data_IF_244016329636
#
_entry.id   IF_244016329636
#
_cell.length_a   1.000
_cell.length_b   1.000
_cell.length_c   1.000
_cell.angle_alpha   90.00
_cell.angle_beta   90.00
_cell.angle_gamma   90.00
#
_symmetry.space_group_name_H-M   'P 1'
#
loop_
_entity.id
_entity.type
_entity.pdbx_description
1 polymer ?
#
# COMPACT_ATOMS: atom_id res chain seq x y z
N UNK A 1 15.33 -11.81 12.63
CA UNK A 1 16.76 -10.12 12.52
C UNK A 1 16.29 -9.94 11.03
N UNK A 2 16.28 -8.47 11.00
CA UNK A 2 16.12 -7.68 9.50
C UNK A 2 17.25 -6.95 9.42
N UNK A 3 17.03 -6.77 7.66
CA UNK A 3 18.07 -6.30 7.16
C UNK A 3 17.77 -5.71 5.95
N UNK A 4 18.29 -3.96 6.28
CA UNK A 4 17.75 -2.60 4.99
C UNK A 4 18.70 -2.82 4.10
N UNK A 5 18.00 -3.13 2.43
CA UNK A 5 19.04 -3.60 1.36
C UNK A 5 18.36 -3.08 0.03
N UNK A 6 19.38 -3.25 -0.59
CA UNK A 6 18.78 -3.13 -2.17
C UNK A 6 19.43 -3.99 -2.77
N UNK A 7 19.88 -5.07 -2.19
CA UNK A 7 20.83 -5.85 -2.74
C UNK A 7 19.86 -7.25 -3.05
N UNK A 8 20.02 -7.55 -4.90
CA UNK A 8 18.67 -8.48 -5.18
C UNK A 8 18.95 -9.83 -4.53
N UNK A 9 19.79 -10.02 -4.50
CA UNK A 9 20.47 -11.26 -3.47
C UNK A 9 19.99 -11.23 -2.14
N UNK A 10 19.85 -10.65 -1.22
CA UNK A 10 19.63 -10.82 -0.47
C UNK A 10 17.85 -10.53 0.06
N UNK A 11 17.20 -9.81 -0.76
CA UNK A 11 16.10 -9.61 -1.09
C UNK A 11 15.48 -11.80 -1.43
N UNK A 12 16.12 -11.50 -2.49
CA UNK A 12 15.47 -13.01 -2.63
C UNK A 12 15.51 -14.31 -1.65
N UNK A 13 16.62 -14.00 -0.75
CA UNK A 13 17.03 -15.12 0.22
C UNK A 13 15.95 -15.45 1.52
N UNK A 14 15.62 -13.57 1.70
CA UNK A 14 14.75 -13.30 2.68
C UNK A 14 13.65 -14.33 2.86
N UNK A 15 13.02 -14.63 3.73
CA UNK A 15 11.98 -14.97 4.56
C UNK A 15 10.69 -14.62 3.97
N UNK A 16 10.93 -13.47 4.54
CA UNK A 16 10.15 -12.09 4.15
C UNK A 16 10.03 -10.84 3.45
N UNK A 17 9.84 -10.14 2.65
CA UNK A 17 10.34 -8.86 2.21
C UNK A 17 9.29 -7.91 2.56
N UNK A 18 9.67 -6.94 3.32
CA UNK A 18 9.04 -5.53 3.43
C UNK A 18 8.87 -4.13 2.29
N UNK A 19 8.23 -3.78 1.97
CA UNK A 19 8.02 -2.53 0.74
C UNK A 19 7.58 -1.68 1.75
N UNK A 20 8.31 -0.76 2.42
CA UNK A 20 8.02 0.55 2.96
C UNK A 20 7.88 1.48 2.17
N UNK A 21 7.24 2.81 1.98
CA UNK A 21 7.23 3.75 1.86
C UNK A 21 6.86 5.00 2.17
N UNK A 22 7.57 6.29 2.12
CA UNK A 22 7.53 7.32 2.38
C UNK A 22 7.64 7.98 1.24
N UNK A 23 7.07 9.52 1.06
CA UNK A 23 7.36 10.39 0.07
C UNK A 23 6.41 10.41 -0.96
N UNK A 24 6.49 10.38 -2.18
CA UNK A 24 5.67 10.47 -3.40
C UNK A 24 5.77 9.22 -4.66
N UNK A 25 4.92 8.87 -4.38
CA UNK A 25 5.12 7.68 -5.53
C UNK A 25 6.07 7.75 -6.97
N UNK A 26 6.06 8.68 -7.70
CA UNK A 26 6.84 9.08 -8.29
C UNK A 26 8.54 8.67 -8.46
N UNK A 27 8.54 9.58 -7.26
CA UNK A 27 10.01 9.05 -6.68
C UNK A 27 10.06 7.82 -6.66
N UNK A 28 9.55 7.26 -5.50
CA UNK A 28 9.83 5.99 -5.08
C UNK A 28 9.52 4.58 -6.30
N UNK A 29 9.22 4.76 -7.51
CA UNK A 29 8.74 4.24 -8.87
C UNK A 29 10.25 4.67 -9.20
N UNK A 30 10.68 5.56 -9.51
CA UNK A 30 12.23 6.01 -10.01
C UNK A 30 13.26 5.46 -9.75
N UNK A 31 12.94 5.35 -8.01
CA UNK A 31 14.26 4.75 -7.12
C UNK A 31 14.28 2.91 -7.54
N UNK A 32 13.00 2.69 -7.89
CA UNK A 32 12.89 1.36 -7.80
C UNK A 32 13.34 0.48 -9.11
N UNK A 33 13.09 1.43 -10.38
CA UNK A 33 13.30 1.78 -11.43
C UNK A 33 15.38 1.59 -11.58
N UNK A 34 15.54 2.43 -11.12
CA UNK A 34 17.15 3.06 -11.05
C UNK A 34 18.23 1.46 -10.42
N UNK A 35 17.08 1.12 -9.57
CA UNK A 35 17.95 0.11 -9.00
C UNK A 35 17.77 -1.09 -9.06
N UNK A 36 16.93 -1.19 -10.50
CA UNK A 36 16.47 -2.63 -11.31
C UNK A 36 15.89 -3.42 -10.37
N UNK A 37 15.18 -2.94 -9.16
CA UNK A 37 14.35 -3.97 -8.35
C UNK A 37 12.71 -4.25 -8.66
N UNK A 38 12.10 -3.90 -9.55
CA UNK A 38 10.83 -3.86 -10.41
C UNK A 38 10.71 -5.33 -10.52
N UNK A 39 11.67 -5.87 -11.80
CA UNK A 39 11.75 -7.32 -11.72
C UNK A 39 12.21 -8.52 -10.51
N UNK A 40 13.00 -7.94 -9.48
CA UNK A 40 13.29 -8.50 -8.65
C UNK A 40 12.06 -9.42 -7.90
N UNK A 41 11.27 -7.56 -7.31
CA UNK A 41 10.38 -7.91 -6.49
C UNK A 41 8.69 -8.68 -7.23
N UNK A 42 8.57 -8.03 -7.93
CA UNK A 42 7.72 -8.76 -9.22
C UNK A 42 8.29 -10.69 -9.06
N UNK A 43 9.07 -11.20 -9.61
CA UNK A 43 9.46 -12.56 -9.26
C UNK A 43 9.74 -13.30 -7.67
N UNK A 44 9.15 -12.24 -6.97
CA UNK A 44 9.47 -12.81 -5.32
C UNK A 44 8.39 -14.24 -5.10
N UNK A 45 8.28 -15.00 -4.51
CA UNK A 45 7.63 -16.30 -4.13
C UNK A 45 7.35 -16.41 -2.70
N UNK A 46 8.20 -15.72 -2.07
CA UNK A 46 8.29 -15.26 -0.34
C UNK A 46 7.15 -14.09 -0.24
N UNK A 47 6.24 -14.54 0.77
CA UNK A 47 5.10 -13.34 1.26
C UNK A 47 6.12 -11.44 0.99
N UNK A 48 5.46 -10.74 0.91
CA UNK A 48 6.00 -9.66 0.52
C UNK A 48 4.61 -8.27 0.93
N UNK A 49 4.87 -7.46 1.93
CA UNK A 49 3.60 -6.37 2.32
C UNK A 49 4.41 -5.32 1.93
N UNK A 50 3.79 -4.32 1.19
CA UNK A 50 3.82 -3.05 0.99
C UNK A 50 3.06 -2.28 2.19
N UNK A 51 3.35 -1.49 2.37
CA UNK A 51 2.97 -0.64 3.39
C UNK A 51 2.75 1.11 3.12
N UNK A 52 1.59 2.14 2.70
CA UNK A 52 1.08 3.13 2.49
C UNK A 52 1.68 3.47 1.00
N UNK A 53 2.82 3.98 0.56
CA UNK A 53 3.32 4.38 -0.34
C UNK A 53 3.59 2.81 -0.90
N UNK A 54 4.82 2.06 0.13
CA UNK A 54 4.72 0.74 -0.59
C UNK A 54 3.40 0.03 -1.13
N UNK A 55 2.52 0.12 -1.00
CA UNK A 55 1.21 -0.34 -1.42
C UNK A 55 1.32 0.15 -2.69
N UNK A 56 1.24 1.49 -2.77
CA UNK A 56 0.94 2.10 -3.71
C UNK A 56 1.53 2.05 -5.45
N UNK A 57 2.86 1.68 -4.80
CA UNK A 57 4.08 1.25 -6.20
C UNK A 57 3.40 0.25 -6.73
N UNK A 58 3.07 -0.75 -5.98
CA UNK A 58 2.73 -2.10 -6.14
C UNK A 58 1.01 -1.96 -7.20
N UNK A 59 0.45 -1.28 -7.27
CA UNK A 59 -0.62 -0.43 -8.49
C UNK A 59 -0.56 -0.44 -9.91
N UNK A 60 -1.27 -0.11 -10.71
CA UNK A 60 -1.07 0.16 -12.05
C UNK A 60 -0.67 1.23 -12.29
N UNK A 61 -1.02 2.14 -11.50
CA UNK A 61 -0.56 3.77 -11.69
C UNK A 61 -0.85 4.51 -10.85
N UNK A 62 -0.39 5.36 -10.88
CA UNK A 62 -1.16 7.23 -10.20
C UNK A 62 -0.91 8.09 -10.24
N UNK A 63 -1.91 8.90 -9.97
CA UNK A 63 -2.01 9.95 -10.38
C UNK A 63 -0.65 10.74 -9.44
N UNK A 64 -0.24 10.55 -8.15
CA UNK A 64 0.75 11.70 -7.32
C UNK A 64 1.82 11.40 -7.93
N UNK A 65 2.65 12.69 -7.87
CA UNK A 65 3.99 13.22 -8.95
C UNK A 65 3.85 12.79 -10.64
N UNK A 66 2.96 12.88 -11.11
CA UNK A 66 2.58 13.15 -12.61
C UNK A 66 2.81 14.49 -13.32
N UNK A 67 4.35 14.42 -13.73
CA UNK A 67 4.47 15.38 -14.72
C UNK A 67 3.43 15.08 -15.71
N UNK A 68 2.70 16.90 -16.31
CA UNK A 68 2.14 16.90 -16.90
C UNK A 68 0.91 16.61 -17.37
N UNK A 69 0.06 16.20 -15.92
CA UNK A 69 -1.19 15.25 -15.92
C UNK A 69 -0.81 14.02 -16.36
N UNK A 70 0.18 13.59 -17.03
CA UNK A 70 0.24 11.99 -16.97
C UNK A 70 0.59 11.28 -15.81
N UNK A 71 -0.29 10.17 -16.01
CA UNK A 71 -0.11 9.33 -14.70
C UNK A 71 1.46 8.27 -14.26
N UNK A 72 1.94 8.39 -13.24
CA UNK A 72 3.23 7.25 -12.85
C UNK A 72 2.18 6.27 -13.38
N UNK A 73 3.11 5.14 -13.79
CA UNK A 73 3.14 3.86 -14.42
C UNK A 73 3.84 3.47 -13.20
N UNK A 74 3.37 2.47 -12.26
CA UNK A 74 3.72 1.49 -11.54
C UNK A 74 4.02 -0.11 -11.78
N UNK A 75 4.42 -1.04 -10.32
CA UNK A 75 4.41 -1.76 -10.94
C UNK A 75 3.17 -2.95 -11.66
N UNK A 76 2.47 -2.41 -11.56
CA UNK A 76 1.07 -3.47 -11.84
C UNK A 76 0.98 -4.79 -11.56
N UNK A 77 0.96 -4.75 -9.87
CA UNK A 77 0.99 -6.08 -8.98
C UNK A 77 -0.92 -6.45 -8.63
N UNK A 78 -0.88 -5.31 -8.12
CA UNK A 78 -2.42 -5.27 -8.08
C UNK A 78 -3.12 -4.33 -9.22
N UNK A 79 -4.49 -4.75 -9.50
CA UNK A 79 -5.40 -4.08 -10.26
C UNK A 79 -6.07 -2.75 -10.01
N UNK A 80 -5.54 -2.37 -9.09
CA UNK A 80 -5.95 -1.00 -8.37
C UNK A 80 -4.98 0.38 -9.13
N UNK A 81 -5.79 1.32 -9.22
CA UNK A 81 -5.29 2.19 -9.55
C UNK A 81 -5.34 3.62 -8.20
N UNK A 82 -3.87 4.42 -8.48
CA UNK A 82 -3.88 5.54 -6.81
C UNK A 82 -4.38 6.61 -7.52
N UNK A 83 -5.58 7.11 -7.18
CA UNK A 83 -5.92 8.33 -6.86
C UNK A 83 -6.05 9.45 -5.71
N UNK A 84 -5.82 11.06 -6.51
CA UNK A 84 -6.24 11.77 -5.25
C UNK A 84 -7.84 12.24 -4.89
N UNK A 85 -7.54 12.61 -3.51
CA UNK A 85 -9.16 12.59 -2.77
C UNK A 85 -9.80 13.52 -3.52
N UNK A 86 -10.68 13.73 -3.69
CA UNK A 86 -11.15 15.05 -4.29
C UNK A 86 -11.08 16.21 -3.37
N UNK A 87 -11.38 17.47 -3.44
CA UNK A 87 -11.40 18.71 -2.99
C UNK A 87 -12.48 18.45 -2.39
N UNK A 88 -13.46 18.82 -1.06
CA UNK A 88 -14.29 18.83 -0.38
C UNK A 88 -14.37 19.54 1.20
N UNK A 89 -15.71 19.88 0.70
CA UNK A 89 -15.85 20.56 2.41
C UNK A 89 -16.23 19.81 3.42
N UNK A 90 -16.85 18.73 2.89
CA UNK A 90 -17.63 17.27 3.45
C UNK A 90 -16.24 16.39 4.49
N UNK A 91 -14.94 16.50 4.05
CA UNK A 91 -14.08 15.90 4.51
C UNK A 91 -12.39 16.52 4.17
N UNK A 92 -11.85 16.10 4.70
CA UNK A 92 -10.54 16.61 4.74
C UNK A 92 -9.02 15.91 4.07
N UNK A 93 -8.46 16.76 3.23
CA UNK A 93 -7.05 16.48 2.58
C UNK A 93 -5.79 16.97 2.92
N UNK A 94 -5.05 15.75 3.28
CA UNK A 94 -4.93 14.67 3.14
C UNK A 94 -6.00 13.28 4.55
N UNK A 95 -6.39 12.89 4.50
CA UNK A 95 -6.88 11.55 5.15
C UNK A 95 -5.86 11.34 6.42
N UNK A 96 -6.00 11.39 7.79
CA UNK A 96 -4.89 11.99 8.68
C UNK A 96 -5.74 11.58 9.97
N UNK A 97 -5.36 10.50 10.41
CA UNK A 97 -6.14 9.78 11.81
C UNK A 97 -6.75 8.52 11.89
N UNK A 98 -7.54 8.03 12.73
CA UNK A 98 -7.79 6.98 13.11
C UNK A 98 -8.96 6.51 12.41
N UNK A 99 -8.99 5.44 11.63
CA UNK A 99 -10.47 5.47 10.52
C UNK A 99 -10.76 3.50 10.71
N UNK A 100 -11.90 2.91 10.52
CA UNK A 100 -12.35 1.86 10.59
C UNK A 100 -11.69 0.63 9.64
N UNK A 101 -11.51 -0.66 9.40
CA UNK A 101 -11.70 -0.89 8.45
C UNK A 101 -13.49 -1.78 8.28
N UNK A 102 -13.55 -2.40 6.81
CA UNK A 102 -14.72 -2.68 6.65
C UNK A 102 -14.80 -3.96 5.49
N UNK A 103 -15.38 -4.49 5.40
CA UNK A 103 -15.71 -5.77 4.00
C UNK A 103 -14.02 -6.32 4.32
N UNK A 104 -13.69 -6.91 5.68
CA UNK A 104 -12.65 -8.01 5.52
C UNK A 104 -13.04 -9.25 4.85
N UNK A 105 -12.59 -9.36 3.92
CA UNK A 105 -12.67 -10.65 3.18
C UNK A 105 -11.91 -11.59 3.47
N UNK A 106 -10.60 -11.56 3.47
CA UNK A 106 -9.77 -12.35 4.33
C UNK A 106 -9.25 -12.17 5.48
N UNK A 107 -8.55 -13.33 6.13
CA UNK A 107 -7.87 -12.99 7.60
C UNK A 107 -6.43 -12.44 6.80
N UNK A 108 -6.55 -10.74 6.86
CA UNK A 108 -4.95 -10.35 6.63
C UNK A 108 -3.82 -10.45 7.63
N UNK A 109 -4.64 -10.13 8.86
CA UNK A 109 -3.65 -10.79 10.26
C UNK A 109 -4.02 -10.67 11.51
N UNK A 110 -3.77 -11.81 11.77
CA UNK A 110 -4.54 -12.72 13.52
C UNK A 110 -4.48 -11.09 14.36
N UNK A 111 -5.77 -11.07 14.50
CA UNK A 111 -6.37 -10.34 15.30
C UNK A 111 -6.91 -8.91 14.94
N UNK A 112 -6.99 -9.33 13.55
CA UNK A 112 -7.79 -7.86 12.62
C UNK A 112 -8.95 -8.01 12.50
N UNK A 113 -9.93 -7.15 12.79
CA UNK A 113 -11.18 -7.67 12.00
C UNK A 113 -11.74 -6.60 12.13
N UNK A 114 -13.01 -6.68 11.01
CA UNK A 114 -13.76 -5.46 10.89
C UNK A 114 -14.52 -4.65 11.88
N UNK A 115 -14.38 -3.33 11.40
CA UNK A 115 -14.47 -2.71 12.61
C UNK A 115 -13.57 -2.08 13.43
N UNK A 116 -12.29 -2.16 13.33
CA UNK A 116 -10.72 -2.39 14.24
C UNK A 116 -10.48 -1.00 14.07
N UNK A 117 -10.02 0.23 14.17
CA UNK A 117 -9.49 1.61 13.98
C UNK A 117 -8.30 1.25 13.50
N UNK A 118 -7.76 2.04 12.67
CA UNK A 118 -6.19 2.01 11.80
C UNK A 118 -5.96 3.48 11.50
N UNK A 119 -4.50 3.02 11.59
CA UNK A 119 -4.15 4.84 11.18
C UNK A 119 -4.05 5.38 10.12
N UNK A 120 -4.28 6.37 9.28
CA UNK A 120 -3.90 6.75 8.34
C UNK A 120 -3.34 8.06 8.37
N UNK A 121 -2.30 7.99 7.17
CA UNK A 121 -1.80 9.90 6.60
C UNK A 121 -1.50 9.46 5.45
N UNK A 122 -2.66 10.07 4.23
CA UNK A 122 -2.15 10.19 2.76
C UNK A 122 -3.47 10.62 2.30
N UNK A 123 -3.23 11.19 0.48
CA UNK A 123 -3.81 12.28 -0.09
C UNK A 123 -4.42 11.39 -1.21
N UNK A 124 -4.07 10.39 -1.57
CA UNK A 124 -4.27 9.36 -2.45
C UNK A 124 -4.55 8.18 -1.79
N UNK A 125 -5.24 7.45 -2.84
CA UNK A 125 -6.21 6.11 -2.41
C UNK A 125 -6.20 5.12 -3.25
N UNK A 126 -5.78 4.02 -3.19
CA UNK A 126 -6.09 2.89 -4.25
C UNK A 126 -7.31 3.00 -4.49
N UNK A 127 -7.81 2.37 -5.66
CA UNK A 127 -9.21 2.08 -5.76
C UNK A 127 -9.80 0.64 -5.54
N UNK A 128 -11.04 0.11 -5.29
CA UNK A 128 -11.85 -0.79 -4.93
C UNK A 128 -10.89 -1.24 -7.07
N UNK A 129 -10.83 -2.64 -6.35
CA UNK A 129 -10.74 -3.68 -7.41
C UNK A 129 -10.55 -5.27 -6.52
N UNK A 130 -10.74 -6.57 -7.81
CA UNK A 130 -10.79 -7.69 -7.52
C UNK A 130 -9.93 -8.26 -6.25
N UNK A 131 -8.49 -7.58 -6.37
CA UNK A 131 -7.57 -7.89 -5.38
C UNK A 131 -8.09 -6.78 -3.59
N UNK A 132 -8.83 -6.21 -3.61
CA UNK A 132 -8.99 -5.64 -2.69
C UNK A 132 -9.76 -6.59 -1.12
N UNK A 133 -8.86 -6.47 -0.16
CA UNK A 133 -9.71 -7.31 0.74
C UNK A 133 -10.05 -6.62 2.43
N UNK A 134 -9.80 -5.19 2.57
CA UNK A 134 -10.62 -4.34 2.96
C UNK A 134 -10.83 -3.10 2.59
N UNK A 135 -11.67 -2.43 2.80
CA UNK A 135 -12.12 -0.90 2.57
C UNK A 135 -12.15 -0.03 3.75
N UNK A 136 -11.96 0.99 3.51
CA UNK A 136 -12.19 2.29 4.02
C UNK A 136 -13.00 3.41 3.77
N UNK A 137 -13.77 4.27 4.25
CA UNK A 137 -14.55 5.28 3.69
C UNK A 137 -13.74 6.53 4.21
N UNK A 138 -13.44 7.33 3.48
CA UNK A 138 -13.10 8.77 3.69
C UNK A 138 -13.93 9.83 2.61
N UNK A 139 -14.77 10.21 3.03
CA UNK A 139 -15.74 10.78 1.36
C UNK A 139 -16.11 9.56 0.37
N UNK A 140 -15.42 8.94 0.31
CA UNK A 140 -15.52 7.94 -0.61
C UNK A 140 -14.85 6.16 -0.31
N UNK A 141 -15.37 5.31 -0.72
CA UNK A 141 -14.47 3.92 -0.30
C UNK A 141 -13.18 3.80 -0.84
N UNK A 142 -12.30 3.39 -0.31
CA UNK A 142 -10.96 2.92 -1.21
C UNK A 142 -10.77 1.51 -0.44
N UNK A 143 -9.76 1.14 -1.40
CA UNK A 143 -8.97 -0.42 -0.70
C UNK A 143 -7.65 -0.02 0.27
N UNK A 144 -8.39 -0.11 1.54
CA UNK A 144 -7.36 -0.29 2.79
C UNK A 144 -6.39 -1.38 2.80
N UNK A 145 -6.57 -2.41 2.28
CA UNK A 145 -5.95 -3.38 2.38
C UNK A 145 -6.08 -4.21 0.49
N UNK A 146 -5.04 -4.67 -0.07
CA UNK A 146 -5.05 -5.74 -1.01
C UNK A 146 -3.70 -6.93 -0.73
N UNK A 147 -4.62 -7.97 -1.64
CA UNK A 147 -3.64 -9.33 -2.07
C UNK A 147 -3.73 -9.52 -3.29
N UNK A 148 -2.44 -10.40 -3.44
CA UNK A 148 -2.54 -10.68 -4.62
C UNK A 148 -1.19 -11.88 -4.66
N UNK A 149 -1.86 -13.34 -4.79
CA UNK A 149 -0.76 -14.43 -4.43
C UNK A 149 -0.06 -14.15 -3.22
N UNK A 150 1.14 -14.35 -3.13
CA UNK A 150 1.80 -13.70 -2.07
C UNK A 150 2.46 -12.35 -1.47
N UNK A 151 1.80 -11.23 -2.36
CA UNK A 151 1.74 -10.05 -2.33
C UNK A 151 0.11 -9.41 -1.49
N UNK A 152 1.08 -8.65 -0.53
CA UNK A 152 0.04 -8.41 0.55
C UNK A 152 0.58 -6.68 0.61
N UNK A 153 -0.74 -5.85 1.24
CA UNK A 153 -0.73 -4.30 1.00
C UNK A 153 -1.38 -3.33 1.93
N UNK A 154 -0.96 -2.61 2.63
CA UNK A 154 -2.07 -1.81 3.49
C UNK A 154 -1.46 -0.32 2.83
N UNK A 155 -2.53 0.34 3.22
CA UNK A 155 -2.86 1.90 3.31
C UNK A 155 -2.66 2.64 4.39
N UNK A 156 -2.62 1.53 5.24
CA UNK A 156 -2.86 2.38 6.90
C UNK A 156 -1.34 1.54 7.08
N UNK A 157 -0.96 2.50 8.51
CA UNK A 157 -0.02 2.00 9.01
C UNK A 157 0.05 1.24 9.99
N UNK A 158 0.35 0.35 10.37
CA UNK A 158 0.07 -1.12 11.33
C UNK A 158 0.13 -0.62 12.86
N UNK A 159 1.61 -0.57 12.83
CA UNK A 159 2.71 0.19 14.04
C UNK A 159 2.13 1.18 14.56
N UNK A 160 1.33 1.68 13.87
CA UNK A 160 1.04 2.75 15.28
C UNK A 160 -0.83 2.95 15.68
N UNK A 161 -1.04 1.34 15.21
CA UNK A 161 -2.44 1.00 16.06
C UNK A 161 -2.65 0.05 17.38
N UNK A 162 -1.95 0.40 18.23
CA UNK A 162 -1.98 -0.30 19.69
C UNK A 162 -2.13 -2.14 19.25
N UNK A 163 -3.18 -2.39 19.33
CA UNK A 163 -3.17 -3.78 19.07
C UNK A 163 -3.41 -4.34 18.47
N UNK A 164 -4.29 -3.50 17.16
CA UNK A 164 -4.35 -3.88 16.16
C UNK A 164 -3.00 -3.92 15.31
N UNK A 165 -2.06 -2.97 15.71
CA UNK A 165 -0.82 -2.78 14.81
C UNK A 165 0.16 -3.76 15.32
N UNK A 166 0.31 -4.06 16.56
CA UNK A 166 1.36 -4.87 16.93
C UNK A 166 0.61 -6.70 16.42
N UNK A 167 -0.14 -7.04 15.29
CA UNK A 167 -0.63 -8.25 14.81
C UNK A 167 -0.55 -8.11 13.19
N UNK A 168 0.39 -7.03 13.24
CA UNK A 168 0.85 -6.78 11.76
C UNK A 168 1.52 -7.29 11.05
#
# INVERSE_FOLDING_TARGET
>A
TFEVTADAATIRSADHVLLPGVGNCAEAMHNLRESGLIPVIKQLRQPVLGICVGLQVMCRDSEEGAANGQLTTCMNIFDAHVRRFPDSAEFKVPHMGWNTLGNLEKKLFDGIHSGDSVYYVHSYYPTLCPDTIATTRHGLMFSAALKYEQFYATQFHPVKNGQVGEHT
#
